data_IF_687406999892
#
_entry.id   IF_687406999892
#
_cell.length_a   1.000
_cell.length_b   1.000
_cell.length_c   1.000
_cell.angle_alpha   90.00
_cell.angle_beta   90.00
_cell.angle_gamma   90.00
#
_symmetry.space_group_name_H-M   'P 1'
#
loop_
_entity.id
_entity.type
_entity.pdbx_description
1 polymer ?
#
# COMPACT_ATOMS: atom_id res chain seq x y z
N UNK A 1 10.66 -1.80 84.45
CA UNK A 1 10.99 -0.66 85.24
C UNK A 1 9.84 0.22 84.24
N UNK A 2 8.73 0.37 84.97
CA UNK A 2 8.44 1.77 85.23
C UNK A 2 8.51 2.68 84.79
N UNK A 3 7.62 3.64 83.90
CA UNK A 3 6.24 4.32 84.21
C UNK A 3 5.54 4.70 83.12
N UNK A 4 4.68 4.36 83.15
CA UNK A 4 3.06 5.21 83.21
C UNK A 4 3.13 7.16 82.64
N UNK A 5 2.48 7.82 81.64
CA UNK A 5 1.46 8.43 81.89
C UNK A 5 0.28 8.70 80.67
N UNK A 6 -0.85 8.40 80.70
CA UNK A 6 -2.01 8.40 80.35
C UNK A 6 -2.66 9.98 80.25
N UNK A 7 -3.17 10.25 79.34
CA UNK A 7 -3.91 11.38 79.14
C UNK A 7 -4.76 11.41 77.92
N UNK A 8 -5.84 10.84 76.97
CA UNK A 8 -7.06 10.89 77.04
C UNK A 8 -7.65 12.24 76.39
N UNK A 9 -8.43 11.94 75.06
CA UNK A 9 -9.34 12.34 74.55
C UNK A 9 -9.25 14.12 74.04
N UNK A 10 -9.61 14.17 72.51
CA UNK A 10 -11.09 14.81 71.64
C UNK A 10 -10.70 14.99 70.43
N UNK A 11 -11.60 14.66 69.42
CA UNK A 11 -12.07 15.64 68.44
C UNK A 11 -11.71 16.54 67.74
N UNK A 12 -11.32 16.30 66.78
CA UNK A 12 -12.28 17.02 65.42
C UNK A 12 -11.53 17.03 64.12
N UNK A 13 -12.46 16.65 63.54
CA UNK A 13 -12.39 16.12 61.93
C UNK A 13 -12.44 17.51 61.27
N UNK A 14 -10.60 18.17 60.40
CA UNK A 14 -11.48 19.06 59.60
C UNK A 14 -10.67 18.80 57.98
N UNK A 15 -10.91 18.66 57.18
CA UNK A 15 -10.84 19.20 55.94
C UNK A 15 -9.97 19.84 55.81
N UNK A 16 -8.78 19.94 54.56
CA UNK A 16 -8.22 21.24 53.93
C UNK A 16 -9.33 21.66 52.71
N UNK A 17 -9.44 22.93 52.86
CA UNK A 17 -9.89 24.23 52.26
C UNK A 17 -9.68 24.01 51.07
N UNK A 18 -10.82 23.98 49.97
CA UNK A 18 -11.51 24.44 49.19
C UNK A 18 -10.63 25.92 48.11
N UNK A 19 -9.52 26.16 47.58
CA UNK A 19 -9.54 27.05 47.23
C UNK A 19 -9.98 27.37 46.21
N UNK A 20 -10.71 28.49 45.93
CA UNK A 20 -11.37 29.22 44.97
C UNK A 20 -11.38 29.31 43.56
N UNK A 21 -11.89 28.86 42.57
CA UNK A 21 -12.10 29.73 41.20
C UNK A 21 -11.47 29.90 40.44
N UNK A 22 -11.40 28.86 39.25
CA UNK A 22 -11.20 29.84 38.17
C UNK A 22 -12.24 28.83 37.05
N UNK A 23 -12.86 30.04 36.89
CA UNK A 23 -14.14 29.70 36.18
C UNK A 23 -13.76 29.21 34.64
N UNK A 24 -14.27 28.20 34.39
CA UNK A 24 -14.22 27.42 33.02
C UNK A 24 -14.81 27.82 31.54
N UNK A 25 -13.64 28.97 31.18
CA UNK A 25 -14.29 29.58 29.62
C UNK A 25 -15.39 28.80 28.78
N UNK A 26 -15.82 28.67 28.28
CA UNK A 26 -16.49 27.99 26.82
C UNK A 26 -15.04 27.76 25.65
N UNK A 27 -15.09 27.02 25.43
CA UNK A 27 -14.43 26.24 23.94
C UNK A 27 -15.47 26.78 22.74
N UNK A 28 -15.55 27.69 22.89
CA UNK A 28 -16.28 28.79 21.60
C UNK A 28 -15.39 29.51 20.79
N UNK A 29 -14.50 28.64 19.54
CA UNK A 29 -14.20 29.34 18.44
C UNK A 29 -13.48 28.95 17.92
N UNK A 30 -13.47 27.66 16.65
CA UNK A 30 -13.23 27.43 15.82
C UNK A 30 -12.89 28.73 14.64
N UNK A 31 -11.35 28.63 14.39
CA UNK A 31 -11.09 30.09 13.23
C UNK A 31 -11.51 29.24 12.43
N UNK A 32 -12.05 30.42 11.26
CA UNK A 32 -12.15 29.92 10.03
C UNK A 32 -10.89 29.69 9.37
N UNK A 33 -11.01 28.74 8.43
CA UNK A 33 -9.68 28.34 7.90
C UNK A 33 -9.25 29.59 6.51
N UNK A 34 -8.41 30.13 6.98
CA UNK A 34 -7.99 31.30 6.06
C UNK A 34 -7.51 30.80 4.56
N UNK A 35 -8.42 31.71 3.65
CA UNK A 35 -8.42 31.31 2.16
C UNK A 35 -7.04 31.27 1.43
N UNK A 36 -5.87 31.44 2.05
CA UNK A 36 -4.53 31.92 1.60
C UNK A 36 -4.39 29.81 1.95
N UNK A 37 -4.44 29.32 2.91
CA UNK A 37 -4.09 27.61 3.46
C UNK A 37 -5.07 26.83 2.57
N UNK A 38 -6.44 27.02 2.03
CA UNK A 38 -6.99 26.35 0.77
C UNK A 38 -5.96 26.73 -0.52
N UNK A 39 -6.08 27.31 -0.99
CA UNK A 39 -5.56 28.02 -2.10
C UNK A 39 -4.16 26.73 -2.02
N UNK A 40 -3.21 26.81 -1.38
CA UNK A 40 -1.88 26.43 -1.23
C UNK A 40 -2.12 24.92 -1.52
N UNK A 41 -3.22 24.54 -0.31
CA UNK A 41 -3.63 23.18 -0.08
C UNK A 41 -3.70 22.14 -1.83
N UNK A 42 -5.08 23.28 -2.46
CA UNK A 42 -5.63 23.49 -4.07
C UNK A 42 -3.94 23.21 -4.68
N UNK A 43 -3.00 23.89 -4.50
CA UNK A 43 -2.08 23.93 -5.71
C UNK A 43 -1.38 22.68 -5.25
N UNK A 44 -0.86 21.78 -4.17
CA UNK A 44 -0.08 20.89 -3.89
C UNK A 44 -0.84 19.66 -4.48
N UNK A 45 -1.99 19.55 -4.11
CA UNK A 45 -2.94 18.23 -4.58
C UNK A 45 -2.78 18.37 -6.07
N UNK A 46 -3.34 19.94 -7.09
CA UNK A 46 -3.00 19.82 -7.93
C UNK A 46 -1.60 19.27 -8.82
N UNK A 47 -0.29 19.86 -8.14
CA UNK A 47 0.81 19.31 -8.51
C UNK A 47 0.74 17.71 -8.11
N UNK A 48 0.29 17.21 -7.19
CA UNK A 48 0.24 15.81 -7.22
C UNK A 48 -0.32 15.04 -8.15
N UNK A 49 -1.71 15.64 -7.99
CA UNK A 49 -2.17 15.01 -9.71
C UNK A 49 -1.49 14.95 -10.81
N UNK A 50 -0.59 16.05 -11.10
CA UNK A 50 0.11 16.08 -12.01
C UNK A 50 1.14 15.57 -12.32
N UNK A 51 1.65 14.61 -11.31
CA UNK A 51 2.69 13.75 -11.03
C UNK A 51 2.16 12.09 -11.31
N UNK A 52 1.10 12.08 -10.77
CA UNK A 52 0.24 10.55 -11.23
C UNK A 52 -0.23 10.68 -12.95
N UNK A 53 -0.48 11.47 -13.49
CA UNK A 53 -1.26 11.86 -14.95
C UNK A 53 0.07 11.50 -15.79
N UNK A 54 1.38 11.98 -15.35
CA UNK A 54 2.74 11.56 -16.10
C UNK A 54 3.16 10.34 -15.81
N UNK A 55 2.72 9.72 -14.29
CA UNK A 55 3.45 8.12 -14.56
C UNK A 55 2.70 7.54 -15.68
N UNK A 56 0.65 7.95 -15.87
CA UNK A 56 -0.05 7.14 -15.96
C UNK A 56 0.45 6.68 -17.80
N UNK A 57 0.20 8.66 -17.88
CA UNK A 57 0.76 8.74 -19.81
C UNK A 57 2.37 7.71 -19.86
N UNK A 58 3.32 7.67 -19.35
CA UNK A 58 4.39 7.15 -19.53
C UNK A 58 3.96 5.37 -19.70
N UNK A 59 3.14 5.35 -18.18
CA UNK A 59 2.93 3.49 -18.40
C UNK A 59 2.03 3.26 -19.73
N UNK A 60 1.02 3.79 -19.95
CA UNK A 60 0.05 3.51 -21.38
C UNK A 60 1.24 3.70 -22.49
N UNK A 61 2.22 4.74 -22.43
CA UNK A 61 2.67 4.44 -23.70
C UNK A 61 3.36 2.66 -23.96
N UNK A 62 3.58 2.35 -22.67
CA UNK A 62 4.25 1.03 -23.13
C UNK A 62 3.24 -0.17 -22.34
N UNK A 63 2.16 0.03 -22.43
CA UNK A 63 1.26 -1.19 -21.89
C UNK A 63 -0.33 -0.88 -22.43
N UNK A 64 -1.14 -1.84 -23.43
CA UNK A 64 -1.92 -1.08 -23.89
C UNK A 64 -3.20 -1.96 -23.35
N UNK A 65 -4.92 -1.38 -23.60
CA UNK A 65 -5.90 -2.29 -23.13
C UNK A 65 -5.95 -2.66 -21.37
N UNK A 66 -5.01 -1.82 -20.50
CA UNK A 66 -4.83 -1.89 -19.05
C UNK A 66 -5.14 -1.23 -18.46
N UNK A 67 -5.77 0.05 -18.77
CA UNK A 67 -5.97 1.04 -17.50
C UNK A 67 -6.27 0.82 -16.35
N UNK A 68 -7.35 0.07 -16.19
CA UNK A 68 -7.64 -0.31 -14.97
C UNK A 68 -6.34 -0.99 -14.11
N UNK A 69 -5.64 -1.69 -14.80
CA UNK A 69 -4.45 -1.96 -13.84
C UNK A 69 -3.54 -1.31 -13.36
N UNK A 70 -3.01 -0.48 -15.02
CA UNK A 70 -2.02 1.16 -14.18
C UNK A 70 -3.04 1.83 -13.33
N UNK A 71 -4.20 2.14 -13.24
CA UNK A 71 -4.56 2.73 -12.41
C UNK A 71 -3.95 2.12 -10.83
N UNK A 72 -5.06 0.85 -10.76
CA UNK A 72 -5.03 0.14 -9.47
C UNK A 72 -3.20 0.12 -9.02
N UNK A 73 -2.25 -0.13 -9.76
CA UNK A 73 -0.66 0.01 -9.59
C UNK A 73 -0.61 1.50 -9.28
N UNK A 74 -0.72 2.37 -10.31
CA UNK A 74 -0.46 3.40 -9.62
C UNK A 74 -0.85 4.13 -7.94
N UNK A 75 -2.09 3.76 -8.07
CA UNK A 75 -2.78 3.79 -6.55
C UNK A 75 -1.76 3.16 -5.33
N UNK A 76 -1.28 1.74 -5.82
CA UNK A 76 -0.51 1.25 -4.78
C UNK A 76 0.78 1.80 -4.33
N UNK A 77 1.71 1.95 -5.52
CA UNK A 77 2.73 2.71 -5.81
C UNK A 77 2.55 4.14 -4.49
N UNK A 78 1.64 4.93 -4.44
CA UNK A 78 1.25 6.32 -4.07
C UNK A 78 1.03 6.10 -2.94
N UNK A 79 -0.06 4.93 -2.56
CA UNK A 79 -0.80 4.90 -1.12
C UNK A 79 -0.12 3.85 -0.81
N UNK A 80 1.61 3.81 -0.68
CA UNK A 80 3.23 3.16 -0.01
C UNK A 80 2.42 1.39 0.26
N UNK A 81 1.53 0.73 -0.70
CA UNK A 81 0.78 -0.46 -0.65
C UNK A 81 1.63 -1.25 -1.43
N UNK A 82 1.76 -2.63 -1.48
CA UNK A 82 2.55 -3.51 -2.57
C UNK A 82 0.80 -4.42 -3.16
N UNK A 83 1.76 -4.77 -4.66
CA UNK A 83 0.87 -5.60 -5.56
C UNK A 83 1.07 -6.85 -5.94
N UNK A 84 0.04 -7.76 -5.75
CA UNK A 84 0.32 -9.16 -6.03
C UNK A 84 -0.55 -9.20 -7.62
N UNK A 85 0.42 -9.52 -8.86
CA UNK A 85 -0.50 -9.84 -9.90
C UNK A 85 -1.04 -11.69 -10.12
N UNK A 86 -1.83 -11.72 -9.84
CA UNK A 86 -2.67 -13.29 -10.46
C UNK A 86 -2.56 -13.15 -11.96
N UNK A 87 -1.94 -14.26 -12.52
CA UNK A 87 -2.02 -14.34 -13.97
C UNK A 87 -1.49 -15.44 -14.94
N UNK A 88 -1.85 -15.72 -16.05
CA UNK A 88 -1.73 -16.44 -17.28
C UNK A 88 -0.11 -15.95 -17.72
N UNK A 89 0.62 -16.86 -18.26
CA UNK A 89 2.18 -16.19 -18.81
C UNK A 89 1.84 -15.34 -20.40
N UNK A 90 2.73 -14.55 -20.47
CA UNK A 90 2.62 -13.66 -21.55
C UNK A 90 1.49 -12.73 -21.78
N UNK A 91 0.89 -11.79 -20.61
CA UNK A 91 -0.39 -10.81 -20.05
C UNK A 91 0.55 -9.82 -20.43
N UNK A 92 2.01 -9.56 -20.52
CA UNK A 92 2.32 -8.49 -19.90
C UNK A 92 2.63 -7.72 -19.00
N UNK A 93 2.77 -8.33 -17.76
CA UNK A 93 2.65 -7.77 -16.26
C UNK A 93 4.55 -7.35 -15.78
N UNK A 94 5.35 -8.30 -16.70
CA UNK A 94 6.54 -7.49 -16.51
C UNK A 94 6.90 -6.25 -17.59
N UNK A 95 6.09 -5.73 -18.36
CA UNK A 95 6.31 -4.42 -19.35
C UNK A 95 5.76 -3.50 -18.39
N UNK A 96 4.89 -4.10 -17.59
CA UNK A 96 3.87 -3.10 -16.49
C UNK A 96 4.80 -2.89 -15.43
N UNK A 97 5.36 -3.70 -14.68
CA UNK A 97 6.39 -3.12 -13.81
C UNK A 97 7.42 -2.73 -14.10
N UNK A 98 7.96 -2.84 -15.28
CA UNK A 98 8.95 -2.57 -15.90
C UNK A 98 9.01 -1.16 -16.88
N UNK A 99 7.60 -0.51 -16.92
CA UNK A 99 7.25 0.96 -17.50
C UNK A 99 7.22 1.44 -16.17
N UNK A 100 6.82 1.05 -15.14
CA UNK A 100 6.14 1.39 -13.95
C UNK A 100 7.75 2.54 -13.18
N UNK A 101 8.79 1.37 -13.36
CA UNK A 101 10.17 1.56 -12.47
C UNK A 101 10.84 2.49 -13.63
N UNK A 102 10.79 2.69 -15.29
CA UNK A 102 11.50 3.38 -15.34
C UNK A 102 10.61 4.55 -15.85
N UNK A 103 9.52 4.83 -15.45
CA UNK A 103 9.16 6.07 -15.45
C UNK A 103 9.10 7.17 -14.23
N UNK A 104 9.90 6.21 -13.15
CA UNK A 104 10.72 6.83 -11.84
C UNK A 104 12.08 7.06 -12.06
N UNK A 105 12.23 8.31 -12.19
CA UNK A 105 14.22 8.70 -12.15
C UNK A 105 14.59 8.91 -11.01
N UNK A 106 15.69 8.45 -10.62
CA UNK A 106 16.30 8.92 -9.10
C UNK A 106 17.22 9.96 -9.57
N UNK A 107 17.73 11.30 -8.95
CA UNK A 107 19.29 12.18 -9.39
C UNK A 107 20.29 11.58 -9.15
N UNK A 108 20.79 10.84 -9.48
CA UNK A 108 21.51 10.40 -9.09
C UNK A 108 23.17 10.85 -9.04
N UNK A 109 23.05 11.28 -7.80
CA UNK A 109 24.46 12.02 -7.24
C UNK A 109 24.91 11.44 -5.75
N UNK A 110 24.06 10.29 -5.36
CA UNK A 110 24.66 9.98 -3.83
C UNK A 110 25.25 8.80 -4.24
N UNK A 111 26.28 8.56 -4.45
CA UNK A 111 27.54 7.26 -4.65
C UNK A 111 27.28 6.51 -3.47
N UNK A 112 26.82 6.48 -2.71
CA UNK A 112 26.61 6.06 -0.82
C UNK A 112 25.55 5.12 -1.17
N UNK A 113 24.39 4.93 -1.85
CA UNK A 113 23.93 3.62 -1.79
C UNK A 113 23.39 3.19 -3.10
N UNK A 114 23.58 1.92 -3.55
CA UNK A 114 23.18 1.14 -4.64
C UNK A 114 21.58 0.69 -5.08
N UNK A 115 21.01 1.66 -4.39
CA UNK A 115 19.29 2.23 -4.84
C UNK A 115 19.66 2.53 -6.54
N UNK A 116 18.68 1.23 -6.78
CA UNK A 116 18.20 2.15 -8.40
C UNK A 116 16.70 1.72 -8.73
N UNK A 117 16.72 2.44 -9.82
CA UNK A 117 14.86 2.40 -9.88
C UNK A 117 14.04 1.60 -10.33
N UNK A 118 15.22 -0.06 -11.06
CA UNK A 118 13.74 -0.88 -11.23
C UNK A 118 14.80 -2.19 -10.82
N UNK A 119 14.58 -2.85 -9.93
CA UNK A 119 14.94 -4.39 -10.00
C UNK A 119 13.88 -5.47 -10.66
N UNK A 120 13.91 -6.42 -11.34
CA UNK A 120 13.44 -7.63 -11.70
C UNK A 120 14.10 -8.87 -10.45
N UNK A 121 13.71 -9.69 -9.81
CA UNK A 121 14.10 -10.69 -9.24
C UNK A 121 12.88 -12.01 -9.68
N UNK A 122 13.85 -12.86 -10.31
CA UNK A 122 13.02 -14.00 -10.60
C UNK A 122 13.03 -15.17 -9.40
N UNK A 123 11.89 -15.60 -9.11
CA UNK A 123 11.88 -16.74 -8.05
C UNK A 123 11.52 -18.05 -8.55
N UNK A 124 12.89 -18.80 -8.34
CA UNK A 124 13.50 -20.00 -8.46
C UNK A 124 13.59 -20.76 -7.56
N UNK A 125 13.35 -21.69 -7.62
CA UNK A 125 13.69 -23.08 -6.94
C UNK A 125 14.63 -23.23 -5.98
N UNK A 126 15.67 -22.88 -6.26
CA UNK A 126 17.41 -22.82 -5.92
C UNK A 126 17.78 -21.41 -5.25
N UNK A 127 16.74 -20.33 -5.28
CA UNK A 127 17.06 -18.79 -4.94
C UNK A 127 17.05 -19.13 -3.65
N UNK A 128 18.34 -18.50 -2.96
CA UNK A 128 18.47 -18.42 -1.39
C UNK A 128 18.52 -17.12 -1.21
N UNK A 129 17.60 -16.96 0.45
CA UNK A 129 17.02 -15.41 1.00
C UNK A 129 17.84 -14.29 0.74
N UNK A 130 19.63 -14.78 0.60
CA UNK A 130 20.82 -13.95 0.51
C UNK A 130 20.63 -13.63 -0.84
N UNK A 131 20.01 -14.23 -1.48
CA UNK A 131 20.20 -13.84 -3.33
C UNK A 131 19.22 -12.44 -3.70
N UNK A 132 18.23 -12.66 -2.12
CA UNK A 132 17.16 -11.43 -2.34
C UNK A 132 18.03 -10.15 -1.56
N UNK A 133 18.05 -10.60 -0.41
CA UNK A 133 18.22 -9.45 0.76
C UNK A 133 19.84 -9.39 0.36
N UNK A 134 20.72 -9.52 -0.06
CA UNK A 134 22.13 -9.60 0.02
C UNK A 134 22.80 -9.98 1.17
N UNK A 135 24.22 -9.43 0.97
CA UNK A 135 25.99 -10.70 1.84
C UNK A 135 26.62 -9.88 2.38
N UNK A 136 27.03 -10.01 3.55
CA UNK A 136 28.81 -9.38 3.25
C UNK A 136 29.23 -10.30 2.21
N UNK A 137 30.10 -9.38 1.20
CA UNK A 137 31.33 -9.59 1.06
C UNK A 137 32.99 -9.14 1.62
N UNK A 138 33.19 -10.49 1.40
CA UNK A 138 35.26 -9.91 1.92
C UNK A 138 35.69 -9.25 1.23
N UNK A 139 36.35 -7.62 1.15
CA UNK A 139 36.92 -7.64 -0.32
C UNK A 139 38.67 -7.09 0.65
N UNK A 140 39.38 -7.89 -0.17
CA UNK A 140 40.80 -8.21 0.10
C UNK A 140 41.65 -6.68 0.05
N UNK A 141 41.32 -5.64 -0.72
CA UNK A 141 41.79 -4.62 -0.73
C UNK A 141 41.67 -3.87 1.17
N UNK A 142 40.15 -3.55 1.40
CA UNK A 142 40.27 -3.22 2.99
C UNK A 142 40.19 -4.51 3.40
N UNK A 143 40.39 -5.57 3.84
CA UNK A 143 40.50 -6.44 4.50
C UNK A 143 39.35 -6.90 5.52
N UNK A 144 37.89 -6.19 4.89
CA UNK A 144 37.12 -6.03 6.13
C UNK A 144 35.68 -6.40 5.19
N UNK A 145 34.68 -7.07 5.60
CA UNK A 145 33.41 -7.52 4.87
C UNK A 145 32.89 -6.53 4.73
N UNK A 146 32.41 -6.26 3.43
CA UNK A 146 31.45 -4.93 3.01
C UNK A 146 29.95 -5.57 2.87
N UNK A 147 29.25 -5.03 3.33
CA UNK A 147 27.62 -5.53 2.69
C UNK A 147 27.13 -5.71 1.44
N UNK A 148 27.08 -6.25 0.25
CA UNK A 148 26.76 -5.74 -0.88
C UNK A 148 24.85 -6.10 -1.06
N UNK A 149 24.43 -5.09 -1.13
CA UNK A 149 22.72 -4.65 -1.33
C UNK A 149 22.53 -5.93 -2.73
N UNK A 150 21.08 -7.01 -1.92
CA UNK A 150 20.59 -7.48 -2.87
C UNK A 150 19.54 -6.37 -4.21
N UNK A 151 19.11 -7.23 -4.73
CA UNK A 151 18.57 -6.72 -5.59
C UNK A 151 16.97 -5.91 -5.24
N UNK A 152 16.30 -6.73 -3.66
CA UNK A 152 15.25 -5.82 -3.26
C UNK A 152 15.69 -4.33 -2.99
N UNK A 153 16.77 -3.97 -2.96
CA UNK A 153 17.05 -2.69 -2.55
C UNK A 153 16.67 -1.90 -4.05
N UNK A 154 15.70 -1.12 -4.52
CA UNK A 154 15.85 -0.95 -5.84
C UNK A 154 14.11 0.39 -5.47
N UNK A 155 13.72 1.10 -5.81
CA UNK A 155 12.61 1.90 -5.77
C UNK A 155 11.48 0.76 -5.96
N UNK A 156 11.75 0.52 -7.38
CA UNK A 156 10.55 -0.21 -7.57
C UNK A 156 11.21 -2.57 -8.14
N UNK A 157 10.73 -3.32 -7.32
CA UNK A 157 10.87 -4.36 -7.38
C UNK A 157 9.64 -5.19 -8.11
N UNK A 158 9.99 -6.06 -9.14
CA UNK A 158 9.41 -6.84 -10.11
C UNK A 158 9.74 -8.23 -9.29
N UNK A 159 9.13 -9.01 -8.67
CA UNK A 159 9.28 -10.27 -7.79
C UNK A 159 8.46 -11.17 -8.84
N UNK A 160 8.81 -12.30 -9.52
CA UNK A 160 8.14 -12.71 -10.88
C UNK A 160 8.58 -14.34 -10.23
N UNK A 161 6.95 -14.98 -10.06
CA UNK A 161 6.89 -16.45 -9.86
C UNK A 161 7.14 -16.69 -8.15
N UNK A 162 6.52 -15.23 -7.77
CA UNK A 162 7.21 -15.64 -6.15
C UNK A 162 6.49 -17.13 -5.59
N UNK A 163 5.40 -17.50 -5.56
CA UNK A 163 5.49 -18.99 -5.56
C UNK A 163 6.49 -20.20 -5.99
N UNK A 164 6.90 -20.01 -6.90
CA UNK A 164 8.30 -21.07 -7.00
C UNK A 164 9.47 -21.08 -6.35
N UNK A 165 9.14 -20.23 -4.86
CA UNK A 165 10.64 -20.34 -4.03
C UNK A 165 10.55 -21.16 -2.79
N UNK A 166 11.19 -21.52 -2.04
CA UNK A 166 10.76 -22.07 -0.79
C UNK A 166 9.84 -20.99 -0.08
N UNK A 167 9.38 -21.40 1.30
CA UNK A 167 9.03 -20.24 2.54
C UNK A 167 10.32 -19.50 2.74
N UNK A 168 11.13 -20.06 2.99
CA UNK A 168 11.75 -19.15 3.63
C UNK A 168 12.36 -17.88 2.79
N UNK A 169 12.56 -17.96 1.64
CA UNK A 169 12.92 -16.83 0.53
C UNK A 169 11.75 -15.86 0.42
N UNK A 170 10.36 -16.56 0.23
CA UNK A 170 9.09 -15.41 0.30
C UNK A 170 9.23 -15.19 1.89
N UNK A 171 9.77 -15.51 2.97
CA UNK A 171 10.02 -14.88 4.47
C UNK A 171 10.48 -14.08 4.24
N UNK A 172 11.52 -13.77 3.61
CA UNK A 172 13.13 -12.56 3.64
C UNK A 172 12.53 -11.91 3.14
N UNK A 173 11.94 -11.71 1.84
CA UNK A 173 11.26 -10.95 0.78
C UNK A 173 9.94 -10.17 1.47
N UNK A 174 9.37 -10.95 2.08
CA UNK A 174 7.88 -10.47 3.24
C UNK A 174 7.92 -9.41 4.25
N UNK A 175 9.52 -10.05 4.92
CA UNK A 175 9.44 -8.97 6.02
C UNK A 175 10.28 -7.92 5.50
N UNK A 176 11.14 -8.25 4.75
CA UNK A 176 11.45 -6.31 4.49
C UNK A 176 10.88 -5.51 3.23
N UNK A 177 9.62 -6.41 3.22
CA UNK A 177 8.04 -5.37 2.67
C UNK A 177 7.48 -4.63 4.05
N UNK A 178 7.13 -5.77 4.78
CA UNK A 178 6.59 -5.04 6.16
C UNK A 178 7.34 -4.08 7.09
N UNK A 179 8.58 -4.29 7.16
CA UNK A 179 9.53 -4.09 8.06
C UNK A 179 10.20 -2.45 6.98
N UNK A 180 9.99 -2.33 5.87
CA UNK A 180 10.76 -1.41 5.00
C UNK A 180 12.21 -1.65 5.37
N UNK A 181 12.85 -2.84 5.76
CA UNK A 181 14.27 -2.79 5.85
C UNK A 181 14.82 -4.16 5.62
N UNK A 182 16.19 -4.22 5.85
CA UNK A 182 16.93 -5.50 5.94
C UNK A 182 17.99 -5.97 7.20
N UNK A 183 17.74 -6.98 8.04
CA UNK A 183 18.69 -7.11 8.92
C UNK A 183 19.79 -8.11 8.41
N UNK A 184 21.03 -8.10 8.31
CA UNK A 184 21.91 -9.56 8.31
C UNK A 184 23.03 -9.36 8.70
N UNK A 185 23.29 -10.18 9.78
CA UNK A 185 24.32 -10.26 10.95
C UNK A 185 24.19 -8.79 11.89
N UNK A 186 23.14 -9.03 12.27
CA UNK A 186 22.91 -7.58 13.32
C UNK A 186 22.64 -6.49 12.62
N UNK A 187 23.12 -6.04 11.34
CA UNK A 187 23.37 -4.55 11.00
C UNK A 187 21.68 -4.59 10.27
N UNK A 188 20.93 -3.29 10.37
CA UNK A 188 19.98 -3.30 9.53
C UNK A 188 19.91 -2.10 8.65
N UNK A 189 19.77 -2.75 7.54
CA UNK A 189 19.91 -1.82 6.11
C UNK A 189 18.49 -1.23 5.70
N UNK A 190 18.17 0.03 6.18
CA UNK A 190 17.04 0.76 5.43
C UNK A 190 16.57 0.25 3.98
N UNK A 191 15.13 0.08 3.67
CA UNK A 191 14.97 0.53 2.44
C UNK A 191 14.63 1.48 2.10
N UNK A 192 14.75 2.13 0.63
CA UNK A 192 14.60 3.04 0.41
C UNK A 192 12.64 3.43 0.49
N UNK A 193 12.25 5.01 1.09
CA UNK A 193 10.86 5.07 1.00
C UNK A 193 10.05 5.12 -0.01
N UNK A 194 10.33 5.16 -1.36
CA UNK A 194 9.35 4.98 -2.56
C UNK A 194 9.87 3.07 -2.59
N UNK A 195 10.37 2.58 -1.62
CA UNK A 195 10.41 0.92 -2.23
C UNK A 195 9.23 0.02 -1.94
N UNK A 196 8.66 0.11 -3.25
CA UNK A 196 7.35 -0.62 -3.85
C UNK A 196 7.99 -2.23 -4.66
N UNK A 197 6.56 -2.77 -4.59
CA UNK A 197 6.83 -3.80 -5.07
C UNK A 197 5.35 -4.33 -5.67
N UNK A 198 5.91 -4.89 -6.68
CA UNK A 198 4.53 -5.95 -7.56
C UNK A 198 5.68 -7.46 -7.87
N UNK A 199 4.59 -8.74 -6.85
CA UNK A 199 4.66 -9.39 -7.01
C UNK A 199 3.63 -10.00 -8.04
N UNK A 200 4.32 -11.21 -8.54
CA UNK A 200 3.74 -12.11 -9.56
C UNK A 200 3.85 -13.98 -9.19
N UNK A 201 2.23 -14.46 -9.11
CA UNK A 201 1.90 -15.70 -8.73
C UNK A 201 1.41 -16.01 -10.04
N UNK A 202 1.55 -17.48 -10.76
CA UNK A 202 0.71 -18.15 -11.66
C UNK A 202 0.07 -19.64 -10.68
N UNK A 203 -1.48 -19.18 -10.92
CA UNK A 203 -2.41 -19.91 -9.53
C UNK A 203 -2.40 -21.49 -10.73
N UNK A 204 -2.17 -21.61 -11.59
CA UNK A 204 -2.30 -22.90 -12.83
C UNK A 204 -0.99 -23.74 -12.30
N UNK A 205 0.02 -23.41 -11.85
CA UNK A 205 1.29 -24.19 -11.36
C UNK A 205 1.57 -24.45 -10.10
N UNK A 206 0.58 -26.02 -10.15
CA UNK A 206 0.68 -27.24 -9.32
C UNK A 206 1.66 -27.52 -8.60
N UNK A 207 3.11 -28.01 -9.47
CA UNK A 207 4.09 -28.71 -9.41
C UNK A 207 5.15 -28.03 -9.33
N UNK A 208 6.00 -27.87 -7.97
CA UNK A 208 6.83 -27.13 -7.15
C UNK A 208 6.39 -25.94 -6.45
N UNK A 209 5.26 -25.63 -6.22
CA UNK A 209 4.89 -23.70 -6.21
C UNK A 209 4.56 -24.64 -4.38
N UNK A 210 4.70 -22.91 -3.67
CA UNK A 210 4.83 -22.70 -2.71
C UNK A 210 3.45 -21.74 -2.10
N UNK A 211 2.29 -21.73 -2.15
CA UNK A 211 1.19 -20.80 -2.15
C UNK A 211 1.74 -19.77 -1.02
N UNK A 212 1.69 -18.61 -0.72
CA UNK A 212 1.62 -17.80 0.06
C UNK A 212 0.66 -17.96 1.12
N UNK A 213 0.68 -18.16 2.26
CA UNK A 213 -0.23 -18.05 3.98
C UNK A 213 -0.62 -16.82 3.77
N UNK A 214 -2.54 -17.02 4.35
CA UNK A 214 -3.08 -15.48 4.39
C UNK A 214 -2.59 -14.70 5.09
N UNK A 215 -1.45 -14.77 5.90
CA UNK A 215 -0.85 -13.85 6.76
C UNK A 215 0.60 -13.01 6.39
N UNK A 216 1.05 -13.87 5.08
CA UNK A 216 1.82 -13.09 4.06
C UNK A 216 0.94 -12.21 3.26
N UNK A 217 -0.29 -12.53 2.21
CA UNK A 217 -0.92 -12.27 1.36
C UNK A 217 -1.40 -10.51 2.20
N UNK A 218 -1.48 -10.45 3.50
CA UNK A 218 -1.78 -9.14 3.92
C UNK A 218 -1.24 -8.15 3.81
N UNK A 219 0.09 -8.65 3.24
CA UNK A 219 0.85 -7.33 3.30
C UNK A 219 1.04 -6.62 1.94
N UNK A 220 0.17 -7.24 1.21
CA UNK A 220 -0.13 -6.85 0.01
C UNK A 220 -1.50 -5.79 0.08
N UNK A 221 -1.53 -4.62 -0.61
CA UNK A 221 -2.44 -3.74 -0.54
C UNK A 221 -3.35 -4.31 -1.60
N UNK A 222 -3.13 -4.62 -2.67
CA UNK A 222 -3.95 -5.34 -3.62
C UNK A 222 -3.48 -6.66 -4.39
N UNK A 223 -4.95 -7.37 -4.03
CA UNK A 223 -4.59 -8.72 -5.36
C UNK A 223 -5.14 -8.62 -6.64
N UNK A 224 -4.47 -8.47 -7.81
CA UNK A 224 -5.05 -8.02 -9.08
C UNK A 224 -5.38 -9.33 -9.91
N UNK A 225 -6.01 -9.92 -10.59
CA UNK A 225 -6.21 -11.03 -11.57
C UNK A 225 -5.96 -10.05 -12.74
N UNK A 226 -5.43 -10.54 -13.82
CA UNK A 226 -5.08 -10.37 -14.58
C UNK A 226 -5.79 -10.41 -15.42
N UNK A 227 -7.15 -10.34 -16.70
CA UNK A 227 -7.38 -10.77 -17.83
C UNK A 227 -6.97 -10.57 -19.11
N UNK A 228 -7.28 -11.67 -20.03
CA UNK A 228 -6.90 -11.37 -21.59
C UNK A 228 -7.49 -9.55 -22.05
N UNK A 229 -6.90 -8.75 -22.71
CA UNK A 229 -7.36 -7.65 -23.06
C UNK A 229 -8.52 -7.88 -24.26
N UNK A 230 -9.22 -6.94 -24.23
CA UNK A 230 -10.35 -6.82 -25.38
C UNK A 230 -9.32 -7.31 -26.57
N UNK A 231 -10.41 -7.46 -27.72
CA UNK A 231 -9.61 -7.33 -29.31
C UNK A 231 -9.54 -6.49 -30.15
N UNK A 232 -9.81 -5.42 -29.22
CA UNK A 232 -9.19 -3.93 -30.33
C UNK A 232 -7.63 -3.80 -29.71
N UNK A 233 -7.61 -3.83 -28.46
CA UNK A 233 -6.23 -3.51 -27.65
C UNK A 233 -5.22 -4.80 -28.15
N UNK A 234 -6.19 -5.95 -28.10
CA UNK A 234 -5.16 -7.23 -28.75
C UNK A 234 -4.69 -6.80 -30.08
N UNK A 235 -5.25 -6.23 -31.21
CA UNK A 235 -5.37 -5.91 -32.58
C UNK A 235 -3.91 -4.95 -32.36
N UNK A 236 -4.73 -3.92 -32.11
CA UNK A 236 -3.23 -2.50 -31.73
C UNK A 236 -1.59 -3.10 -31.08
N UNK A 237 -1.84 -4.25 -30.24
CA UNK A 237 -0.85 -4.72 -29.56
C UNK A 237 0.29 -5.74 -30.99
N UNK A 238 -0.53 -6.09 -31.33
CA UNK A 238 0.04 -6.58 -32.99
C UNK A 238 0.36 -5.35 -34.15
N UNK A 239 -0.20 -4.61 -33.95
CA UNK A 239 -0.06 -3.52 -34.88
C UNK A 239 1.00 -2.25 -34.87
N UNK A 240 1.13 -2.28 -33.80
CA UNK A 240 2.21 -1.64 -32.59
C UNK A 240 3.68 -2.21 -32.44
N UNK A 241 3.19 -3.72 -32.85
CA UNK A 241 4.68 -4.33 -32.03
C UNK A 241 6.26 -4.26 -32.39
N UNK A 242 5.73 -3.98 -33.68
CA UNK A 242 7.47 -3.10 -34.45
C UNK A 242 7.78 -1.92 -34.04
N UNK A 243 7.36 -0.65 -33.86
CA UNK A 243 7.36 0.54 -33.25
C UNK A 243 7.73 0.41 -31.72
N UNK A 244 6.90 -0.87 -30.98
CA UNK A 244 7.25 -0.09 -29.51
C UNK A 244 8.76 -1.00 -29.19
N UNK A 245 8.68 -1.76 -30.06
CA UNK A 245 10.54 -2.26 -29.58
C UNK A 245 12.12 -1.10 -30.33
N UNK A 246 11.51 -0.25 -30.85
CA UNK A 246 11.92 1.00 -31.04
C UNK A 246 11.60 1.99 -30.22
N UNK A 247 10.87 2.55 -29.82
CA UNK A 247 10.85 3.18 -28.42
C UNK A 247 11.30 2.59 -27.41
N UNK A 248 12.63 3.43 -27.10
CA UNK A 248 12.90 3.49 -26.09
C UNK A 248 12.46 4.20 -25.30
N UNK A 249 12.76 4.50 -23.85
CA UNK A 249 12.59 5.27 -23.04
C UNK A 249 12.57 6.50 -22.88
N UNK A 250 12.56 7.34 -23.63
CA UNK A 250 12.64 8.74 -24.28
C UNK A 250 10.59 9.01 -23.90
N UNK A 251 10.77 8.98 -22.65
CA UNK A 251 8.89 9.66 -21.80
C UNK A 251 9.42 10.59 -20.82
N UNK A 252 8.46 11.42 -20.29
CA UNK A 252 8.37 12.03 -19.69
C UNK A 252 8.88 11.11 -18.60
N UNK A 253 9.29 11.57 -17.31
CA UNK A 253 9.91 10.80 -15.90
C UNK A 253 9.33 11.72 -15.14
N UNK A 254 9.05 11.06 -13.55
CA UNK A 254 8.87 11.65 -12.86
C UNK A 254 9.98 11.19 -12.02
N UNK A 255 10.87 12.21 -10.82
CA UNK A 255 11.59 11.68 -9.82
C UNK A 255 10.93 11.11 -8.84
N UNK A 256 11.57 10.47 -7.86
CA UNK A 256 11.45 9.53 -6.76
C UNK A 256 10.97 10.33 -5.50
N UNK A 257 11.32 12.12 -5.75
CA UNK A 257 11.06 12.91 -4.54
C UNK A 257 9.79 13.35 -4.90
N UNK A 258 8.91 13.66 -6.50
CA UNK A 258 7.92 14.42 -6.32
C UNK A 258 7.01 13.17 -6.29
N UNK A 259 7.51 12.35 -6.68
CA UNK A 259 6.28 10.92 -5.99
C UNK A 259 6.36 10.69 -4.71
N UNK A 260 6.79 11.18 -3.58
CA UNK A 260 6.75 11.02 -2.73
C UNK A 260 6.40 12.61 -1.67
N UNK A 261 6.46 13.57 -2.67
CA UNK A 261 5.79 14.79 -2.14
C UNK A 261 4.15 15.07 -2.58
N UNK A 262 3.95 13.88 -3.32
CA UNK A 262 2.62 13.61 -3.83
C UNK A 262 1.40 12.90 -3.08
N UNK A 263 2.64 11.75 -2.83
CA UNK A 263 1.77 11.16 -1.48
C UNK A 263 1.36 12.13 -0.27
N UNK A 264 2.74 12.67 -0.25
CA UNK A 264 2.08 13.60 1.24
C UNK A 264 1.17 14.60 1.13
N UNK A 265 0.85 15.49 0.13
CA UNK A 265 0.30 16.17 -0.72
C UNK A 265 -1.29 15.30 -0.46
N UNK A 266 -1.18 14.42 -1.15
CA UNK A 266 -2.66 13.69 -1.26
C UNK A 266 -3.36 13.21 0.05
N UNK A 267 -2.46 12.78 1.15
CA UNK A 267 -2.51 12.43 2.59
C UNK A 267 -3.46 13.69 3.55
N UNK A 268 -2.67 14.79 3.17
CA UNK A 268 -3.06 16.14 3.80
C UNK A 268 -4.33 16.89 3.34
N UNK A 269 -4.34 16.70 2.08
CA UNK A 269 -5.28 17.60 0.96
C UNK A 269 -6.77 16.85 0.84
N UNK A 270 -6.86 15.18 0.87
CA UNK A 270 -7.94 14.21 0.51
C UNK A 270 -8.72 13.95 1.46
N UNK A 271 -9.65 14.55 1.98
CA UNK A 271 -10.86 14.11 3.15
C UNK A 271 -11.09 12.56 3.25
N UNK A 272 -11.26 12.23 4.30
CA UNK A 272 -11.97 10.87 4.46
C UNK A 272 -13.05 11.43 5.70
N UNK A 273 -14.36 11.71 4.98
CA UNK A 273 -15.16 11.67 6.10
C UNK A 273 -15.74 10.67 7.48
N UNK A 274 -16.05 10.92 8.17
CA UNK A 274 -16.63 9.98 9.48
C UNK A 274 -17.57 8.82 8.68
N UNK A 275 -18.32 9.68 7.79
CA UNK A 275 -18.96 8.30 7.05
C UNK A 275 -18.59 7.14 6.40
N UNK A 276 -17.53 7.79 5.61
CA UNK A 276 -17.11 6.75 4.71
C UNK A 276 -16.09 5.66 5.82
N UNK A 277 -15.32 5.97 6.99
CA UNK A 277 -15.03 5.17 8.39
C UNK A 277 -15.87 4.50 9.14
N UNK A 278 -17.13 4.67 9.03
CA UNK A 278 -18.33 4.15 9.77
C UNK A 278 -18.23 2.94 8.63
N UNK A 279 -19.00 3.37 7.37
CA UNK A 279 -19.29 2.33 6.33
C UNK A 279 -18.15 1.24 5.95
N UNK A 280 -16.84 1.80 6.37
CA UNK A 280 -16.11 0.27 6.32
C UNK A 280 -15.47 -0.65 7.01
N UNK A 281 -15.53 0.51 9.00
CA UNK A 281 -16.14 -0.51 9.68
C UNK A 281 -17.72 -1.53 9.69
N UNK A 282 -18.20 -0.97 8.90
CA UNK A 282 -19.54 -2.06 9.07
C UNK A 282 -19.74 -2.70 8.23
N UNK A 283 -18.83 -2.55 6.84
CA UNK A 283 -18.63 -3.28 5.82
C UNK A 283 -17.76 -4.58 6.66
N UNK A 284 -16.72 -4.21 7.72
CA UNK A 284 -16.25 -5.00 7.53
C UNK A 284 -16.51 -6.40 9.34
N UNK A 285 -17.42 -5.44 9.89
CA UNK A 285 -18.06 -6.44 10.61
C UNK A 285 -19.61 -7.53 10.02
N UNK A 286 -19.79 -6.79 9.00
CA UNK A 286 -20.63 -7.73 8.15
C UNK A 286 -19.91 -9.00 7.45
N UNK A 287 -18.74 -8.37 6.75
CA UNK A 287 -17.84 -9.46 6.87
C UNK A 287 -17.43 -10.81 7.48
N UNK A 288 -16.87 -10.38 9.15
CA UNK A 288 -16.51 -11.48 9.96
C UNK A 288 -18.18 -12.12 10.65
N UNK A 289 -19.20 -11.94 10.66
CA UNK A 289 -20.41 -12.12 11.28
C UNK A 289 -20.86 -12.80 10.08
N UNK A 290 -20.95 -13.10 8.89
CA UNK A 290 -21.56 -13.64 7.72
C UNK A 290 -21.29 -15.15 7.40
N UNK A 291 -22.47 -15.89 8.01
CA UNK A 291 -21.97 -17.45 7.91
C UNK A 291 -21.12 -18.23 6.67
N UNK A 292 -21.25 -17.32 5.64
CA UNK A 292 -20.15 -17.53 4.04
C UNK A 292 -19.06 -17.42 4.49
N UNK A 293 -18.70 -16.20 5.54
CA UNK A 293 -16.95 -16.39 6.01
C UNK A 293 -16.28 -16.96 7.00
N UNK A 294 -15.58 -17.56 6.67
CA UNK A 294 -14.75 -18.26 8.17
C UNK A 294 -14.15 -17.59 8.93
N UNK A 295 -13.25 -16.70 7.87
CA UNK A 295 -12.35 -15.30 8.89
C UNK A 295 -12.48 -14.26 7.75
N UNK A 296 -13.16 -13.34 8.43
CA UNK A 296 -13.22 -11.73 7.85
C UNK A 296 -11.84 -11.32 7.79
N UNK A 297 -11.77 -9.96 7.35
CA UNK A 297 -10.48 -8.67 7.10
C UNK A 297 -10.51 -8.57 8.63
N UNK A 298 -9.06 -8.22 8.85
CA UNK A 298 -8.45 -7.28 9.60
C UNK A 298 -8.41 -6.31 9.61
N UNK A 299 -8.33 -5.69 10.78
CA UNK A 299 -8.62 -4.14 11.08
C UNK A 299 -7.44 -3.42 10.19
N UNK A 300 -5.78 -3.85 10.05
CA UNK A 300 -4.86 -3.64 9.20
C UNK A 300 -5.44 -3.22 8.14
N UNK A 301 -6.59 -4.15 7.33
CA UNK A 301 -6.64 -3.89 5.88
C UNK A 301 -7.57 -2.71 5.78
N UNK A 302 -8.56 -2.30 6.97
CA UNK A 302 -8.80 -1.03 6.57
C UNK A 302 -8.10 0.21 6.93
N UNK A 303 -7.01 0.18 7.62
CA UNK A 303 -5.77 0.98 7.38
C UNK A 303 -5.18 1.51 6.45
N UNK A 304 -4.91 0.20 5.86
CA UNK A 304 -4.41 -0.20 4.20
C UNK A 304 -5.57 0.41 3.41
N UNK A 305 -6.62 0.73 3.25
CA UNK A 305 -7.70 1.07 2.31
C UNK A 305 -7.77 2.45 2.68
N UNK A 306 -7.25 3.13 3.41
CA UNK A 306 -7.12 4.48 3.73
C UNK A 306 -6.72 5.72 2.43
N UNK A 307 -5.24 5.30 2.51
CA UNK A 307 -4.13 6.09 1.84
C UNK A 307 -4.49 5.71 -0.03
N UNK A 308 -4.97 4.35 -0.10
CA UNK A 308 -5.70 4.00 -1.42
C UNK A 308 -6.87 4.57 -2.43
N UNK A 309 -7.64 4.60 -0.91
CA UNK A 309 -9.19 5.91 -1.56
C UNK A 309 -8.52 7.13 -1.58
N UNK A 310 -7.65 7.87 -0.72
CA UNK A 310 -7.40 9.12 -1.30
C UNK A 310 -6.88 9.26 -2.44
N UNK A 311 -6.00 8.31 -3.15
CA UNK A 311 -5.20 8.60 -4.00
C UNK A 311 -5.96 7.92 -5.12
N UNK A 312 -6.97 7.14 -5.17
CA UNK A 312 -8.16 7.20 -6.05
C UNK A 312 -9.06 8.32 -6.31
N UNK A 313 -9.74 9.35 -5.05
CA UNK A 313 -9.95 10.02 -5.24
C UNK A 313 -9.23 11.42 -6.11
N UNK A 314 -7.95 11.02 -6.13
CA UNK A 314 -7.28 12.60 -6.10
C UNK A 314 -7.03 12.15 -7.59
N UNK A 315 -6.71 10.86 -8.23
CA UNK A 315 -7.03 10.60 -10.07
C UNK A 315 -7.89 10.65 -10.38
N UNK A 316 -9.06 11.10 -9.58
CA UNK A 316 -11.15 11.30 -10.49
C UNK A 316 -11.08 13.16 -10.17
N UNK A 317 -9.81 13.69 -9.46
CA UNK A 317 -9.94 14.99 -9.32
C UNK A 317 -10.44 15.64 -8.66
N UNK A 318 -10.72 14.71 -6.84
CA UNK A 318 -11.82 15.02 -6.12
C UNK A 318 -10.57 14.81 -4.96
N UNK A 319 -11.16 16.56 -3.89
CA UNK A 319 -10.38 16.17 -2.68
C UNK A 319 -10.60 15.61 -1.33
N UNK A 320 -11.83 14.87 -2.08
CA UNK A 320 -12.41 13.86 -0.86
C UNK A 320 -12.97 12.31 -1.36
N UNK A 321 -12.92 11.66 -0.55
CA UNK A 321 -13.24 10.43 -0.98
C UNK A 321 -14.58 9.78 -0.89
N UNK A 322 -15.22 9.36 -2.15
CA UNK A 322 -16.66 8.91 -2.44
C UNK A 322 -16.78 7.47 -2.20
N UNK A 323 -18.04 7.33 -2.17
CA UNK A 323 -18.64 5.70 -2.58
C UNK A 323 -18.16 4.67 -3.44
N UNK A 324 -18.30 5.27 -4.76
CA UNK A 324 -17.51 5.01 -6.10
C UNK A 324 -15.92 4.47 -5.44
N UNK A 325 -15.12 5.09 -4.41
CA UNK A 325 -13.57 4.85 -4.19
C UNK A 325 -13.32 3.59 -3.29
N UNK A 326 -14.87 3.02 -2.70
CA UNK A 326 -15.20 1.92 -1.92
C UNK A 326 -15.35 1.04 -2.33
N UNK A 327 -16.45 1.12 -3.40
CA UNK A 327 -17.19 0.30 -4.50
C UNK A 327 -16.19 -0.43 -5.15
N UNK A 328 -15.19 0.42 -5.60
CA UNK A 328 -14.19 0.11 -6.86
C UNK A 328 -13.19 -0.41 -5.89
N UNK A 329 -12.32 -0.27 -5.12
CA UNK A 329 -11.19 -0.55 -4.09
C UNK A 329 -10.89 -1.78 -3.31
N UNK A 330 -12.50 -2.25 -3.27
CA UNK A 330 -12.74 -2.89 -1.19
C UNK A 330 -12.87 -4.35 -2.76
N UNK A 331 -13.24 -4.69 -3.85
CA UNK A 331 -12.98 -6.38 -3.97
C UNK A 331 -11.10 -6.46 -4.02
N UNK A 332 -10.60 -5.36 -4.75
CA UNK A 332 -9.15 -5.73 -4.76
C UNK A 332 -8.13 -5.84 -3.45
N UNK A 333 -8.63 -5.28 -2.22
CA UNK A 333 -8.27 -5.20 -1.14
C UNK A 333 -8.45 -6.59 -0.31
N UNK A 334 -9.70 -6.50 -0.64
CA UNK A 334 -10.41 -7.63 0.70
C UNK A 334 -10.35 -9.19 0.07
N UNK A 335 -9.81 -9.37 -1.37
CA UNK A 335 -10.12 -10.88 -1.85
C UNK A 335 -9.59 -11.96 -1.47
N UNK A 336 -8.27 -11.31 -0.85
CA UNK A 336 -7.14 -12.35 -0.29
C UNK A 336 -6.90 -12.14 1.54
N UNK A 337 -7.92 -11.51 1.45
CA UNK A 337 -8.06 -10.99 3.11
C UNK A 337 -9.26 -11.78 3.71
N UNK A 338 -10.17 -12.53 2.69
CA UNK A 338 -11.37 -13.20 3.69
C UNK A 338 -11.23 -14.47 3.12
N UNK A 339 -11.46 -15.32 4.02
CA UNK A 339 -11.17 -16.70 3.78
C UNK A 339 -13.06 -16.86 3.72
N UNK A 340 -13.47 -18.09 2.88
CA UNK A 340 -14.86 -18.15 2.51
C UNK A 340 -15.08 -19.34 3.25
N UNK A 341 -16.12 -19.57 3.57
CA UNK A 341 -16.45 -20.99 3.73
C UNK A 341 -16.71 -22.44 2.61
N UNK A 342 -16.18 -23.42 3.64
CA UNK A 342 -16.68 -24.72 2.23
C UNK A 342 -17.57 -24.74 1.62
N UNK A 343 -17.58 -24.51 0.03
CA UNK A 343 -18.60 -24.70 -0.61
C UNK A 343 -19.16 -23.17 -1.56
N UNK A 344 -18.59 -22.28 -0.80
CA UNK A 344 -18.59 -20.66 -1.23
C UNK A 344 -18.07 -20.54 -2.58
N UNK A 345 -18.29 -20.42 -3.29
CA UNK A 345 -17.02 -19.97 -4.65
C UNK A 345 -16.91 -18.29 -4.74
N UNK A 346 -17.78 -17.56 -4.94
CA UNK A 346 -17.49 -16.24 -4.86
C UNK A 346 -17.37 -15.19 -3.69
N UNK A 347 -16.52 -14.72 -3.55
CA UNK A 347 -16.46 -13.60 -2.43
C UNK A 347 -16.87 -12.48 -3.47
N UNK A 348 -17.11 -11.69 -4.39
CA UNK A 348 -17.59 -10.84 -5.11
C UNK A 348 -19.07 -10.73 -4.80
N UNK A 349 -19.97 -12.10 -5.16
CA UNK A 349 -20.97 -11.79 -4.11
C UNK A 349 -21.24 -11.61 -2.59
N UNK A 350 -20.36 -12.22 -2.08
CA UNK A 350 -20.73 -12.06 -0.73
C UNK A 350 -20.18 -10.74 0.30
N UNK A 351 -19.40 -10.23 -1.04
CA UNK A 351 -18.75 -8.65 -0.50
C UNK A 351 -19.86 -7.61 -1.11
N UNK A 352 -20.32 -7.65 -1.97
CA UNK A 352 -21.44 -6.97 -2.58
C UNK A 352 -22.45 -6.92 -1.49
N UNK A 353 -22.89 -8.38 -1.30
CA UNK A 353 -24.18 -7.87 -0.19
C UNK A 353 -23.86 -7.82 1.39
N UNK A 354 -22.55 -7.86 1.84
CA UNK A 354 -22.02 -6.74 2.77
C UNK A 354 -21.91 -5.87 2.59
N UNK A 355 -22.02 -5.06 1.93
CA UNK A 355 -21.52 -3.68 1.20
C UNK A 355 -22.59 -2.98 1.18
N UNK A 356 -23.98 -3.92 0.51
CA UNK A 356 -25.81 -2.69 0.53
C UNK A 356 -26.13 -2.16 1.57
N UNK A 357 -25.67 -2.49 3.02
CA UNK A 357 -26.61 -1.66 3.74
C UNK A 357 -25.77 -0.91 4.37
N UNK A 358 -24.39 -0.69 4.36
CA UNK A 358 -23.27 0.07 4.84
C UNK A 358 -23.43 1.51 3.74
N UNK A 359 -23.44 1.07 2.55
CA UNK A 359 -23.01 2.19 1.30
C UNK A 359 -24.35 2.75 1.04
N UNK A 360 -25.99 2.51 1.55
CA UNK A 360 -27.02 2.76 1.34
C UNK A 360 -27.35 3.78 2.83
N UNK A 361 -26.79 3.31 3.45
CA UNK A 361 -26.82 4.41 5.21
C UNK A 361 -25.53 5.85 4.76
N UNK A 362 -24.53 5.21 4.03
CA UNK A 362 -23.70 6.06 4.17
C UNK A 362 -23.92 7.31 2.98
N UNK A 363 -24.80 6.99 2.02
CA UNK A 363 -25.00 7.56 0.74
C UNK A 363 -26.47 8.39 1.05
N UNK A 364 -27.56 8.10 1.95
CA UNK A 364 -28.42 8.95 2.64
C UNK A 364 -27.69 10.11 4.07
N UNK A 365 -26.54 9.92 4.92
CA UNK A 365 -25.88 10.74 5.27
C UNK A 365 -24.47 11.88 5.06
N UNK A 366 -24.56 11.67 3.48
CA UNK A 366 -24.18 12.64 2.62
C UNK A 366 -24.92 13.65 1.80
N UNK A 367 -25.96 12.81 1.74
CA UNK A 367 -26.94 14.07 1.10
C UNK A 367 -27.75 14.86 2.32
N UNK A 368 -27.16 15.25 3.10
CA UNK A 368 -27.60 15.86 4.85
C UNK A 368 -26.34 16.81 5.02
#
# INVERSE_FOLDING_TARGET
MNSESVTDNNDLNVAPEVGEQAAAEPLENAHPFTGDNQQHLDARLSEAVAVLEKIQTCVRQQVLGRDDVIELAIIALVADGHVLLEDFPGSGKTTLAKALGESIVSPSDNEKEDIVPFRRIQFTPDLLPSDVTGVPVFDANSNAFHFRHGPIFAHVVLADEINRTSPKVQSAMLEAMGEKQVTVDNVTYPLDDLFFVIATQNPLDLVGTYPLPTPQLDRFLFKISMRHIDRDAELEVLETWQSRRQIGTAGESVTRDEVLAAREAIDGSVAISPAIKTALVDISINLREDDRVMQGNSTRSLVLMLPALQVRAALHGRSYVSADDIEHLTPYILQHRVELAPGVADFSKVLVDCMREPMEVMARNTIR
#
